data_IF_107392060940
#
_entry.id   IF_107392060940
#
_cell.length_a   1.000
_cell.length_b   1.000
_cell.length_c   1.000
_cell.angle_alpha   90.00
_cell.angle_beta   90.00
_cell.angle_gamma   90.00
#
_symmetry.space_group_name_H-M   'P 1'
#
loop_
_entity.id
_entity.type
_entity.pdbx_description
1 polymer ?
#
# COMPACT_ATOMS: atom_id res chain seq x y z
N UNK A 1 21.54 -58.74 -4.18
CA UNK A 1 20.56 -58.23 -4.69
C UNK A 1 21.56 -56.84 -3.54
N UNK A 2 21.95 -55.98 -4.26
CA UNK A 2 22.25 -54.32 -3.49
C UNK A 2 21.04 -54.02 -2.74
N UNK A 3 21.37 -53.15 -1.47
CA UNK A 3 20.10 -52.75 -0.99
C UNK A 3 19.77 -51.92 -1.59
N UNK A 4 18.18 -51.77 -1.72
CA UNK A 4 17.63 -50.92 -2.34
C UNK A 4 17.19 -50.78 -3.95
N UNK A 5 17.80 -51.99 -4.58
CA UNK A 5 17.65 -52.64 -5.89
C UNK A 5 16.20 -53.21 -5.89
N UNK A 6 15.22 -52.61 -6.96
CA UNK A 6 14.07 -53.15 -7.29
C UNK A 6 13.61 -54.20 -8.90
N UNK A 7 14.71 -53.56 -9.40
CA UNK A 7 14.52 -54.28 -10.58
C UNK A 7 16.31 -54.47 -11.50
N UNK A 8 16.46 -54.56 -12.53
CA UNK A 8 17.78 -54.47 -12.96
C UNK A 8 18.51 -52.78 -12.91
N UNK A 9 17.24 -52.08 -13.40
CA UNK A 9 17.60 -50.91 -13.86
C UNK A 9 16.73 -49.87 -13.01
N UNK A 10 15.87 -50.56 -11.88
CA UNK A 10 15.25 -49.75 -10.74
C UNK A 10 15.86 -49.51 -9.66
N UNK A 11 15.79 -48.60 -8.96
CA UNK A 11 16.43 -48.55 -7.35
C UNK A 11 15.36 -47.71 -6.31
N UNK A 12 15.36 -48.03 -5.32
CA UNK A 12 14.83 -46.82 -4.44
C UNK A 12 14.57 -45.26 -4.89
N UNK A 13 15.89 -45.33 -4.71
CA UNK A 13 16.31 -43.47 -4.86
C UNK A 13 15.99 -43.07 -5.92
N UNK A 14 15.78 -43.61 -7.27
CA UNK A 14 15.22 -43.43 -8.21
C UNK A 14 13.87 -42.92 -8.27
N UNK A 15 13.06 -44.00 -7.40
CA UNK A 15 11.33 -44.35 -7.09
C UNK A 15 11.33 -42.60 -6.56
N UNK A 16 11.88 -42.67 -5.57
CA UNK A 16 11.63 -41.32 -4.73
C UNK A 16 12.35 -40.32 -5.56
N UNK A 17 12.78 -40.29 -6.31
CA UNK A 17 13.11 -38.70 -6.92
C UNK A 17 12.11 -38.36 -8.34
N UNK A 18 11.56 -39.36 -8.96
CA UNK A 18 10.52 -39.23 -9.54
C UNK A 18 9.14 -39.23 -8.94
N UNK A 19 8.94 -39.13 -7.71
CA UNK A 19 7.77 -38.83 -6.66
C UNK A 19 7.92 -37.62 -6.01
N UNK A 20 9.40 -37.09 -5.91
CA UNK A 20 9.48 -35.75 -5.31
C UNK A 20 9.31 -34.83 -6.32
N UNK A 21 9.77 -35.57 -8.15
CA UNK A 21 9.21 -34.38 -9.16
C UNK A 21 7.68 -34.48 -9.61
N UNK A 22 7.37 -35.83 -9.31
CA UNK A 22 5.56 -35.52 -9.27
C UNK A 22 4.80 -34.57 -8.24
N UNK A 23 5.08 -34.69 -7.09
CA UNK A 23 4.57 -33.43 -5.86
C UNK A 23 5.12 -32.42 -6.14
N UNK A 24 6.24 -32.01 -6.68
CA UNK A 24 6.89 -30.51 -6.83
C UNK A 24 6.29 -29.95 -7.90
N UNK A 25 5.65 -31.02 -9.14
CA UNK A 25 4.93 -30.35 -10.27
C UNK A 25 3.32 -30.06 -10.14
N UNK A 26 2.70 -31.61 -9.14
CA UNK A 26 1.83 -31.01 -8.31
C UNK A 26 1.32 -29.66 -7.79
N UNK A 27 2.98 -29.66 -6.88
CA UNK A 27 2.73 -28.15 -5.95
C UNK A 27 2.67 -27.00 -7.04
N UNK A 28 3.69 -26.97 -7.80
CA UNK A 28 3.77 -25.81 -8.92
C UNK A 28 2.33 -25.68 -9.00
N UNK A 29 1.63 -26.02 -9.62
CA UNK A 29 -0.17 -26.33 -10.03
C UNK A 29 -0.68 -25.95 -9.18
N UNK A 30 -0.94 -26.02 -7.81
CA UNK A 30 -1.71 -26.06 -6.41
C UNK A 30 -1.17 -24.35 -6.29
N UNK A 31 -0.05 -23.79 -6.76
CA UNK A 31 0.43 -22.47 -6.08
C UNK A 31 0.09 -21.81 -7.22
N UNK A 32 0.40 -21.82 -8.66
CA UNK A 32 -0.52 -21.15 -9.54
C UNK A 32 -2.09 -20.79 -9.18
N UNK A 33 -2.80 -22.10 -8.92
CA UNK A 33 -4.39 -21.96 -9.02
C UNK A 33 -4.52 -21.16 -7.81
N UNK A 34 -3.87 -21.41 -6.45
CA UNK A 34 -4.31 -20.20 -5.44
C UNK A 34 -3.56 -19.14 -5.28
N UNK A 35 -3.04 -18.37 -6.63
CA UNK A 35 -2.40 -17.58 -6.81
C UNK A 35 -3.30 -16.43 -7.21
N UNK A 36 -4.56 -16.98 -8.41
CA UNK A 36 -5.50 -16.24 -8.62
C UNK A 36 -6.53 -15.54 -8.22
N UNK A 37 -6.13 -15.49 -6.73
CA UNK A 37 -7.37 -15.34 -5.87
C UNK A 37 -7.94 -13.61 -6.09
N UNK A 38 -6.61 -13.18 -6.32
CA UNK A 38 -6.70 -11.88 -6.36
C UNK A 38 -6.26 -11.09 -7.66
N UNK A 39 -6.66 -9.77 -8.28
CA UNK A 39 -6.41 -9.79 -9.91
C UNK A 39 -6.59 -10.50 -10.86
N UNK A 40 -7.28 -11.34 -10.87
CA UNK A 40 -8.00 -12.23 -11.81
C UNK A 40 -9.43 -12.07 -12.14
N UNK A 41 -9.99 -12.21 -13.13
CA UNK A 41 -9.30 -12.53 -14.32
C UNK A 41 -9.06 -11.60 -14.90
N UNK A 42 -7.62 -11.66 -15.73
CA UNK A 42 -7.12 -10.68 -16.30
C UNK A 42 -7.62 -10.23 -17.67
N UNK A 43 -7.31 -8.73 -17.48
CA UNK A 43 -7.84 -7.49 -18.82
C UNK A 43 -7.37 -7.52 -19.20
N UNK A 44 -7.69 -7.61 -20.95
CA UNK A 44 -7.21 -6.90 -22.14
C UNK A 44 -7.94 -5.69 -22.75
N UNK A 45 -7.23 -4.42 -23.26
CA UNK A 45 -8.28 -4.02 -24.20
C UNK A 45 -8.32 -4.29 -25.46
N UNK A 46 -8.89 -4.18 -25.65
CA UNK A 46 -9.09 -4.67 -27.94
C UNK A 46 -8.93 -3.49 -28.30
N UNK A 47 -8.74 -3.15 -29.58
CA UNK A 47 -8.80 -2.03 -29.90
C UNK A 47 -10.49 -1.80 -30.73
N UNK A 48 -11.34 -2.40 -30.55
CA UNK A 48 -12.72 -1.81 -30.69
C UNK A 48 -13.47 -1.50 -29.44
N UNK A 49 -12.24 -0.87 -28.06
CA UNK A 49 -12.41 -0.26 -27.07
C UNK A 49 -13.72 -1.12 -26.14
N UNK A 50 -13.74 -2.51 -26.42
CA UNK A 50 -14.03 -3.81 -25.34
C UNK A 50 -13.06 -4.67 -24.70
N UNK A 51 -13.48 -5.07 -23.52
CA UNK A 51 -12.46 -5.34 -22.67
C UNK A 51 -12.72 -7.22 -22.35
N UNK A 52 -11.55 -7.62 -22.71
CA UNK A 52 -11.58 -9.43 -23.25
C UNK A 52 -10.91 -9.25 -21.51
N UNK A 53 -11.66 -10.76 -20.36
CA UNK A 53 -11.61 -10.96 -19.17
C UNK A 53 -10.41 -12.86 -19.71
N UNK A 54 -9.48 -12.94 -18.77
CA UNK A 54 -9.15 -14.41 -19.37
C UNK A 54 -8.45 -15.21 -18.37
N UNK A 55 -9.14 -16.03 -17.82
CA UNK A 55 -8.55 -16.80 -16.19
C UNK A 55 -7.00 -17.34 -16.75
N UNK A 56 -6.17 -17.69 -18.02
CA UNK A 56 -4.94 -17.79 -18.58
C UNK A 56 -5.29 -19.32 -18.32
N UNK A 57 -3.93 -20.23 -18.41
CA UNK A 57 -3.51 -21.27 -18.63
C UNK A 57 -4.34 -22.27 -17.61
N UNK A 58 -4.50 -22.00 -16.43
CA UNK A 58 -5.22 -22.65 -15.46
C UNK A 58 -6.69 -21.60 -14.94
N UNK A 59 -7.91 -22.59 -14.76
CA UNK A 59 -9.56 -21.80 -14.68
C UNK A 59 -9.20 -21.08 -13.46
N UNK A 60 -10.44 -20.51 -13.02
CA UNK A 60 -10.65 -19.59 -11.77
C UNK A 60 -10.52 -20.53 -10.55
N UNK A 61 -9.87 -19.98 -9.20
CA UNK A 61 -10.36 -20.82 -7.94
C UNK A 61 -11.56 -21.03 -7.71
N UNK A 62 -12.14 -21.90 -6.91
CA UNK A 62 -13.38 -21.65 -6.43
C UNK A 62 -13.58 -20.75 -4.91
N UNK A 63 -14.42 -20.13 -4.74
CA UNK A 63 -14.71 -19.18 -4.22
C UNK A 63 -14.04 -19.69 -2.13
N UNK A 64 -13.15 -19.37 -1.87
CA UNK A 64 -12.59 -19.26 -0.63
C UNK A 64 -13.16 -17.76 0.58
N UNK A 65 -14.66 -18.57 1.37
CA UNK A 65 -15.04 -17.31 2.11
C UNK A 65 -13.99 -17.25 3.25
N UNK A 66 -13.12 -15.93 3.77
CA UNK A 66 -12.70 -15.56 4.79
C UNK A 66 -13.29 -14.98 5.64
N UNK A 67 -13.65 -15.43 6.86
CA UNK A 67 -14.63 -14.88 8.08
C UNK A 67 -14.09 -14.17 8.45
N UNK A 68 -14.54 -12.53 9.09
CA UNK A 68 -13.51 -11.37 9.71
C UNK A 68 -14.40 -11.27 10.81
N UNK A 69 -13.78 -10.83 12.02
CA UNK A 69 -14.67 -10.56 13.06
C UNK A 69 -15.70 -9.18 13.13
N UNK A 70 -15.58 -8.06 12.64
CA UNK A 70 -15.70 -6.75 12.52
C UNK A 70 -16.29 -6.27 10.54
N UNK A 71 -15.96 -6.75 9.49
CA UNK A 71 -16.14 -6.27 8.80
C UNK A 71 -16.44 -7.41 7.54
N UNK A 72 -17.55 -8.25 8.32
CA UNK A 72 -17.71 -9.24 7.67
C UNK A 72 -17.01 -10.18 7.17
N UNK A 73 -18.22 -11.19 5.94
CA UNK A 73 -17.07 -11.87 5.02
C UNK A 73 -16.44 -11.85 3.96
N UNK A 74 -15.29 -12.18 3.58
CA UNK A 74 -14.35 -11.41 2.39
C UNK A 74 -14.99 -13.06 1.68
N UNK A 75 -15.33 -13.03 0.52
CA UNK A 75 -15.12 -14.07 -0.65
C UNK A 75 -13.92 -13.55 -1.44
N UNK A 76 -12.99 -15.16 -1.94
CA UNK A 76 -12.31 -14.76 -2.66
C UNK A 76 -11.87 -15.98 -3.89
N UNK A 77 -11.72 -15.85 -4.85
CA UNK A 77 -11.99 -14.60 -5.69
C UNK A 77 -12.92 -13.67 -5.64
N UNK A 78 -13.23 -12.46 -6.05
CA UNK A 78 -14.69 -11.49 -6.00
C UNK A 78 -14.31 -10.69 -7.46
N UNK A 79 -15.67 -9.83 -7.31
CA UNK A 79 -15.91 -9.48 -8.85
C UNK A 79 -15.29 -8.18 -8.03
N UNK A 80 -15.63 -7.06 -7.17
CA UNK A 80 -15.31 -6.16 -6.71
C UNK A 80 -14.88 -5.14 -7.48
N UNK A 81 -13.52 -5.67 -8.38
CA UNK A 81 -12.41 -4.41 -8.47
C UNK A 81 -12.71 -5.01 -10.36
N UNK A 82 -14.33 -5.44 -10.77
CA UNK A 82 -14.49 -5.16 -12.21
C UNK A 82 -15.31 -3.82 -12.21
N UNK A 83 -15.62 -3.42 -11.72
CA UNK A 83 -16.14 -1.78 -11.44
C UNK A 83 -15.50 -0.78 -10.81
N UNK A 84 -13.84 -0.88 -11.05
CA UNK A 84 -13.02 0.16 -10.91
C UNK A 84 -13.51 1.40 -11.84
N UNK A 85 -13.45 2.78 -11.66
CA UNK A 85 -13.32 3.34 -12.12
C UNK A 85 -12.50 3.77 -13.14
N UNK A 86 -12.42 4.26 -14.46
CA UNK A 86 -11.30 4.54 -15.48
C UNK A 86 -10.25 5.50 -14.84
N UNK A 87 -8.79 4.74 -15.06
CA UNK A 87 -8.05 5.55 -14.38
C UNK A 87 -8.33 6.79 -15.13
N UNK A 88 -7.85 7.98 -14.40
CA UNK A 88 -7.56 9.31 -14.54
C UNK A 88 -6.49 9.74 -15.75
N UNK A 89 -6.09 9.13 -16.60
CA UNK A 89 -5.21 9.24 -17.99
C UNK A 89 -5.59 9.35 -18.81
N UNK A 90 -4.36 9.52 -19.61
CA UNK A 90 -5.13 9.09 -21.47
C UNK A 90 -3.42 8.14 -21.66
N UNK A 91 -3.89 7.68 -22.39
CA UNK A 91 -1.99 6.65 -23.06
C UNK A 91 -1.71 7.76 -23.88
N UNK A 92 -0.05 7.51 -23.83
CA UNK A 92 0.59 8.43 -24.50
C UNK A 92 0.65 7.95 -26.19
N UNK A 93 0.53 6.91 -26.35
CA UNK A 93 -0.03 6.74 -27.91
C UNK A 93 -1.21 5.93 -28.08
N UNK A 94 -2.37 5.74 -29.06
CA UNK A 94 -3.17 5.04 -28.72
C UNK A 94 -2.88 3.13 -29.31
N UNK A 95 -2.08 2.62 -28.52
CA UNK A 95 -1.09 1.30 -29.15
C UNK A 95 -2.13 0.70 -27.17
N UNK A 96 -1.94 -0.65 -27.59
CA UNK A 96 -2.05 -1.15 -26.10
C UNK A 96 -0.53 -1.33 -25.36
N UNK A 97 -0.46 -1.48 -24.16
CA UNK A 97 0.69 -1.25 -23.89
C UNK A 97 0.93 -0.80 -23.27
N UNK A 98 0.77 0.70 -24.17
CA UNK A 98 1.64 2.14 -23.85
C UNK A 98 1.20 2.93 -22.55
N UNK A 99 2.19 3.21 -21.43
CA UNK A 99 2.03 4.12 -20.55
C UNK A 99 1.20 5.54 -20.34
N UNK A 100 0.22 5.47 -19.31
CA UNK A 100 -0.71 6.43 -19.37
C UNK A 100 -0.43 7.69 -18.73
N UNK A 101 -0.36 9.03 -19.32
CA UNK A 101 -0.14 10.01 -18.43
C UNK A 101 -1.65 10.78 -18.19
N UNK A 102 -1.44 11.01 -16.69
CA UNK A 102 -1.95 11.73 -16.02
C UNK A 102 -2.97 13.09 -17.15
N UNK A 103 -4.37 13.51 -16.87
CA UNK A 103 -4.92 14.75 -17.57
C UNK A 103 -5.20 15.53 -16.79
N UNK A 104 -4.85 15.30 -15.25
CA UNK A 104 -4.97 16.62 -14.19
C UNK A 104 -3.77 16.55 -13.51
N UNK A 105 -3.58 17.19 -12.11
CA UNK A 105 -3.08 17.58 -11.06
C UNK A 105 -2.30 15.93 -11.15
N UNK A 106 -0.93 15.89 -11.41
CA UNK A 106 -0.52 14.24 -10.94
C UNK A 106 -0.37 14.29 -9.35
N UNK A 107 -0.54 14.89 -8.56
CA UNK A 107 -0.63 14.57 -7.39
C UNK A 107 -1.61 13.62 -6.80
N UNK A 108 -2.64 14.21 -7.46
CA UNK A 108 -4.50 13.66 -7.18
C UNK A 108 -4.80 12.71 -7.63
N UNK A 109 -5.07 12.91 -9.41
CA UNK A 109 -5.36 12.01 -10.14
C UNK A 109 -5.36 10.10 -9.77
N UNK A 110 -4.39 9.67 -8.58
CA UNK A 110 -4.41 8.42 -8.16
C UNK A 110 -4.29 7.64 -9.35
N UNK A 111 -3.01 8.07 -10.43
CA UNK A 111 -2.48 6.99 -10.99
C UNK A 111 -0.86 6.50 -10.80
N UNK A 112 -0.75 5.51 -11.32
CA UNK A 112 0.61 5.14 -11.23
C UNK A 112 0.69 5.53 -9.60
N UNK A 113 2.45 5.63 -9.35
CA UNK A 113 2.40 5.60 -7.68
C UNK A 113 1.46 6.26 -6.79
N UNK A 114 0.32 7.50 -6.95
CA UNK A 114 -0.23 7.85 -6.62
C UNK A 114 -1.83 6.54 -6.75
N UNK A 115 -2.15 5.60 -7.09
CA UNK A 115 -2.73 5.06 -7.06
C UNK A 115 -2.92 4.55 -5.37
N UNK A 116 -4.17 4.00 -5.26
CA UNK A 116 -4.51 3.51 -4.40
C UNK A 116 -6.06 2.26 -4.35
N UNK A 117 -5.80 1.32 -3.57
CA UNK A 117 -6.88 0.13 -3.63
C UNK A 117 -8.15 0.96 -2.67
N UNK A 118 -9.05 0.60 -3.24
CA UNK A 118 -10.40 1.12 -2.66
C UNK A 118 -10.85 0.19 -1.22
N UNK A 119 -10.26 -0.14 -0.53
CA UNK A 119 -10.59 -0.48 0.69
C UNK A 119 -11.98 -0.12 1.27
N UNK A 120 -12.55 -0.86 2.23
CA UNK A 120 -13.41 -0.93 3.29
C UNK A 120 -13.55 0.82 3.78
N UNK A 121 -14.43 1.87 3.44
CA UNK A 121 -14.73 2.97 4.47
C UNK A 121 -14.78 2.78 5.91
N UNK A 122 -13.97 1.90 6.58
CA UNK A 122 -14.51 1.81 8.11
C UNK A 122 -12.90 1.69 8.40
N UNK A 123 -12.67 2.32 9.85
CA UNK A 123 -11.75 1.74 10.46
C UNK A 123 -11.05 0.96 10.54
N UNK A 124 -9.77 0.08 10.52
CA UNK A 124 -9.36 -1.21 11.66
C UNK A 124 -9.25 -0.62 12.74
N UNK A 125 -9.72 -2.25 13.30
CA UNK A 125 -9.95 -2.35 14.34
C UNK A 125 -8.93 -3.42 15.38
N UNK A 126 -9.26 -3.16 16.78
CA UNK A 126 -8.19 -4.13 17.72
C UNK A 126 -8.36 -5.06 17.46
N UNK A 127 -8.18 -6.88 18.30
CA UNK A 127 -8.73 -8.07 18.42
C UNK A 127 -10.32 -7.40 19.51
N UNK A 128 -10.21 -6.53 20.49
CA UNK A 128 -11.26 -6.20 21.31
C UNK A 128 -12.13 -5.33 20.69
N UNK A 129 -12.24 -5.12 19.29
CA UNK A 129 -13.18 -4.02 18.52
C UNK A 129 -12.87 -2.42 18.93
N UNK A 130 -11.66 -2.26 19.53
CA UNK A 130 -11.36 -0.73 19.76
C UNK A 130 -10.67 0.23 18.29
N UNK A 131 -11.00 1.17 17.94
CA UNK A 131 -10.33 1.71 16.95
C UNK A 131 -8.84 1.58 17.01
N UNK A 132 -7.99 0.77 15.99
CA UNK A 132 -6.99 0.13 16.25
C UNK A 132 -5.97 1.50 16.04
N UNK A 133 -6.26 2.41 14.89
CA UNK A 133 -5.06 3.84 15.16
C UNK A 133 -5.74 5.02 15.48
N UNK A 134 -5.24 5.54 16.16
CA UNK A 134 -5.90 6.63 17.12
C UNK A 134 -4.38 7.75 17.43
N UNK A 135 -5.14 9.31 18.00
CA UNK A 135 -3.73 10.27 18.30
C UNK A 135 -3.29 9.23 19.70
N UNK A 136 -2.48 9.51 20.14
CA UNK A 136 -1.60 8.95 21.19
C UNK A 136 -2.20 9.66 22.39
N UNK A 137 -2.73 11.15 22.11
CA UNK A 137 -3.57 11.77 23.37
C UNK A 137 -5.03 11.08 23.67
N UNK A 138 -5.68 10.41 22.89
CA UNK A 138 -6.66 9.75 23.08
C UNK A 138 -6.28 8.01 23.96
N UNK A 139 -4.94 7.66 24.25
CA UNK A 139 -4.94 6.45 25.28
C UNK A 139 -3.62 6.79 25.81
N UNK A 140 -4.04 7.10 27.32
CA UNK A 140 -3.12 7.59 28.43
C UNK A 140 -2.70 6.51 28.60
N UNK A 141 -2.38 5.14 28.58
CA UNK A 141 -1.42 4.03 28.86
C UNK A 141 -0.42 4.20 28.20
N UNK A 142 -0.52 4.99 26.72
CA UNK A 142 0.44 4.93 25.93
C UNK A 142 1.30 6.04 26.06
N UNK A 143 2.73 5.82 25.97
CA UNK A 143 3.83 6.74 25.56
C UNK A 143 4.84 6.65 24.02
N UNK A 144 5.77 7.90 24.52
CA UNK A 144 6.71 7.56 24.06
C UNK A 144 7.80 7.72 24.76
N UNK A 145 8.63 5.81 24.21
CA UNK A 145 9.92 5.76 25.02
C UNK A 145 10.72 7.20 25.29
N UNK A 146 11.21 6.97 26.48
CA UNK A 146 12.17 7.64 27.13
C UNK A 146 13.80 7.69 26.49
N UNK A 147 14.15 8.83 26.01
CA UNK A 147 15.13 9.22 24.68
C UNK A 147 15.16 9.21 23.63
N UNK A 148 14.05 8.73 22.84
CA UNK A 148 13.38 9.06 21.95
C UNK A 148 13.31 10.72 21.50
N UNK A 149 13.59 11.17 20.22
CA UNK A 149 13.14 12.23 19.91
C UNK A 149 11.12 12.44 19.88
N UNK A 150 10.76 13.06 20.61
CA UNK A 150 9.24 13.27 20.47
C UNK A 150 9.10 14.34 19.15
N UNK A 151 8.37 14.35 18.02
CA UNK A 151 8.55 14.70 16.91
C UNK A 151 7.63 15.92 17.08
N UNK A 152 6.62 15.96 18.27
CA UNK A 152 5.45 16.92 18.38
C UNK A 152 6.03 18.47 18.43
N UNK A 153 5.54 19.50 18.11
CA UNK A 153 6.32 21.06 18.08
C UNK A 153 7.23 21.06 16.87
N UNK A 154 8.00 19.91 15.97
CA UNK A 154 9.03 20.07 15.18
C UNK A 154 8.48 20.36 14.09
N UNK A 155 8.93 20.79 13.21
CA UNK A 155 9.06 21.78 11.56
C UNK A 155 8.63 20.49 10.27
N UNK A 156 7.90 20.74 9.94
CA UNK A 156 8.04 19.60 8.61
C UNK A 156 8.36 19.97 7.71
N UNK A 157 9.76 19.90 7.28
CA UNK A 157 10.92 20.01 6.42
C UNK A 157 10.26 19.13 4.57
N UNK A 158 9.86 19.93 3.45
CA UNK A 158 9.59 19.18 2.79
C UNK A 158 11.03 19.15 1.46
N UNK A 159 10.91 18.15 0.55
CA UNK A 159 11.84 18.23 -0.27
C UNK A 159 12.60 19.19 -1.03
N UNK A 160 11.99 20.69 -1.20
CA UNK A 160 12.29 21.49 -1.14
C UNK A 160 13.67 21.92 -0.30
N UNK A 161 13.20 21.94 0.82
CA UNK A 161 13.93 21.93 1.91
C UNK A 161 13.02 23.34 2.65
N UNK A 162 11.72 23.47 2.32
CA UNK A 162 10.94 24.65 2.67
C UNK A 162 9.79 23.57 3.77
N UNK A 163 9.53 24.90 5.08
CA UNK A 163 8.57 23.82 5.72
C UNK A 163 7.34 24.38 5.18
N UNK A 164 6.66 22.92 4.99
CA UNK A 164 5.30 22.86 5.26
C UNK A 164 4.11 22.89 5.94
N UNK A 165 4.52 22.88 7.73
CA UNK A 165 3.70 22.72 8.71
C UNK A 165 4.73 22.16 10.10
N UNK A 166 3.73 21.95 11.15
CA UNK A 166 4.18 21.82 12.30
C UNK A 166 3.74 21.03 12.89
N UNK A 167 4.09 19.87 13.28
CA UNK A 167 3.76 18.25 13.94
C UNK A 167 2.97 19.01 15.16
N UNK A 168 1.45 18.39 15.38
CA UNK A 168 0.81 18.70 16.37
C UNK A 168 0.24 17.14 17.09
N UNK A 169 0.24 16.54 16.89
CA UNK A 169 0.12 14.77 17.40
C UNK A 169 0.68 13.71 16.46
N UNK A 170 0.85 12.63 17.44
CA UNK A 170 1.20 11.57 17.03
C UNK A 170 0.19 10.45 16.72
N UNK A 171 0.17 9.79 16.11
CA UNK A 171 -1.01 8.36 15.90
C UNK A 171 0.10 6.89 15.99
N UNK A 172 -1.06 6.23 16.99
CA UNK A 172 -0.22 4.89 17.36
C UNK A 172 -1.27 3.75 16.90
N UNK A 173 -0.10 2.86 16.77
CA UNK A 173 -1.01 1.88 16.53
C UNK A 173 -0.76 0.78 18.00
N UNK A 174 -2.32 0.78 18.33
CA UNK A 174 -2.62 0.05 19.85
C UNK A 174 -2.41 -1.70 19.66
N UNK A 175 -2.49 -1.85 18.54
CA UNK A 175 -2.46 -3.66 18.37
C UNK A 175 -0.56 -3.48 18.29
N UNK A 176 0.01 -2.84 17.96
CA UNK A 176 1.59 -3.26 17.69
C UNK A 176 2.45 -2.92 18.20
N UNK A 177 1.85 -1.51 18.92
CA UNK A 177 2.73 -0.97 19.66
C UNK A 177 3.77 0.07 19.33
N UNK A 178 3.56 0.31 17.95
CA UNK A 178 4.02 1.49 16.95
C UNK A 178 3.41 2.88 16.68
N UNK A 179 4.44 4.05 16.31
CA UNK A 179 3.90 4.78 15.28
C UNK A 179 3.30 4.50 13.81
N UNK A 180 2.37 5.34 13.57
CA UNK A 180 1.84 4.92 12.22
C UNK A 180 1.76 6.21 11.37
N UNK A 181 1.49 7.33 11.98
CA UNK A 181 1.29 8.63 11.50
C UNK A 181 1.67 9.93 12.74
N UNK A 182 2.07 10.97 11.99
CA UNK A 182 2.20 12.14 12.54
C UNK A 182 1.02 13.36 12.00
N UNK A 183 0.24 13.93 12.92
CA UNK A 183 -0.45 14.97 12.51
C UNK A 183 0.37 15.98 12.16
N UNK A 184 -0.10 16.73 11.61
CA UNK A 184 0.66 18.24 11.05
C UNK A 184 -0.44 19.36 11.09
N UNK A 185 -0.03 20.44 11.31
CA UNK A 185 -0.70 21.25 11.04
C UNK A 185 0.16 22.06 9.98
N UNK A 186 -0.43 22.27 8.68
CA UNK A 186 -0.05 22.80 7.39
C UNK A 186 0.15 24.34 7.58
N UNK A 187 0.58 24.87 6.88
CA UNK A 187 0.66 26.53 6.77
C UNK A 187 -0.91 27.13 6.50
N UNK A 188 -1.90 26.45 5.64
CA UNK A 188 -2.88 26.96 5.49
C UNK A 188 -3.97 26.58 6.43
N UNK A 189 -3.41 25.73 7.84
CA UNK A 189 -4.09 25.50 9.45
C UNK A 189 -4.85 24.44 9.10
N UNK A 190 -4.62 23.96 7.84
CA UNK A 190 -5.27 22.01 7.83
C UNK A 190 -4.60 20.88 8.72
N UNK A 191 -5.34 20.19 9.29
CA UNK A 191 -4.60 18.97 10.00
C UNK A 191 -4.95 18.17 8.65
N UNK A 192 -3.39 17.64 8.29
CA UNK A 192 -2.85 16.14 7.58
C UNK A 192 -2.36 15.10 8.09
N UNK A 193 -2.27 14.33 7.54
CA UNK A 193 -1.35 13.00 8.25
C UNK A 193 -0.52 12.69 6.99
N UNK A 194 0.63 12.64 7.77
CA UNK A 194 2.22 12.23 7.20
C UNK A 194 2.67 10.58 7.74
N UNK A 195 2.84 9.69 7.01
CA UNK A 195 3.09 8.45 7.54
C UNK A 195 4.54 8.56 7.90
N UNK A 196 4.89 7.87 9.04
CA UNK A 196 5.90 7.76 9.46
C UNK A 196 7.06 7.11 8.58
N UNK A 197 6.44 6.15 7.63
CA UNK A 197 7.32 5.57 6.74
C UNK A 197 8.25 6.70 5.85
N UNK A 198 7.40 7.66 5.37
CA UNK A 198 7.62 8.53 4.81
C UNK A 198 8.29 10.15 5.68
N UNK A 199 8.84 9.64 7.35
CA UNK A 199 9.28 11.03 7.92
C UNK A 199 10.51 10.77 8.27
N UNK A 200 11.29 11.70 8.06
CA UNK A 200 12.62 10.95 8.91
C UNK A 200 12.16 12.23 9.98
N UNK A 201 12.37 11.68 11.14
CA UNK A 201 12.84 12.77 12.43
C UNK A 201 13.77 12.91 12.96
N UNK A 202 14.26 13.86 12.72
CA UNK A 202 16.01 14.50 13.15
C UNK A 202 15.93 15.31 14.70
N UNK A 203 16.78 15.13 15.45
CA UNK A 203 16.91 15.77 16.66
C UNK A 203 18.06 15.53 17.23
N UNK A 204 19.25 16.60 17.20
CA UNK A 204 20.62 16.01 16.87
C UNK A 204 20.91 17.68 16.98
N UNK A 205 22.05 17.83 17.67
CA UNK A 205 22.69 19.00 18.25
C UNK A 205 23.14 20.31 16.50
N UNK A 206 23.57 18.92 15.57
CA UNK A 206 24.34 19.75 14.35
C UNK A 206 22.86 20.33 13.50
N UNK A 207 21.54 19.14 13.39
CA UNK A 207 20.85 19.54 12.40
C UNK A 207 19.69 20.02 12.88
N UNK A 208 19.22 20.41 14.09
CA UNK A 208 18.28 20.48 15.04
C UNK A 208 17.27 19.82 15.21
N UNK A 209 16.26 19.89 15.44
CA UNK A 209 14.67 19.37 15.91
C UNK A 209 13.79 19.69 14.50
N UNK A 210 13.80 18.64 13.99
CA UNK A 210 12.89 18.66 12.55
C UNK A 210 12.27 17.65 11.85
N UNK A 211 11.32 17.12 10.98
CA UNK A 211 10.59 15.94 10.25
C UNK A 211 11.31 16.81 8.76
N UNK A 212 11.96 15.18 8.57
CA UNK A 212 11.67 15.54 6.59
C UNK A 212 11.13 14.79 6.25
N UNK A 213 10.51 14.98 5.10
CA UNK A 213 9.61 14.61 4.11
C UNK A 213 9.93 14.65 2.83
N UNK A 214 11.08 13.71 2.44
CA UNK A 214 11.40 13.99 0.63
C UNK A 214 10.79 13.91 -0.41
N UNK A 215 9.28 12.63 0.02
CA UNK A 215 8.03 12.45 -0.65
C UNK A 215 7.91 13.62 -1.63
N UNK A 216 7.65 14.87 -1.00
CA UNK A 216 6.83 15.99 -1.27
C UNK A 216 7.31 17.56 -1.03
N UNK A 217 6.84 18.46 -1.40
CA UNK A 217 7.63 19.41 -1.76
C UNK A 217 6.58 20.14 -0.30
N UNK A 218 7.31 21.37 0.06
CA UNK A 218 6.96 21.83 2.02
C UNK A 218 5.39 22.79 1.28
N UNK A 219 5.21 22.70 0.74
CA UNK A 219 3.87 23.64 -0.17
C UNK A 219 2.51 22.49 -0.62
N UNK A 220 3.11 21.11 -0.45
CA UNK A 220 2.49 19.85 -1.20
C UNK A 220 1.35 19.31 0.20
N UNK A 221 2.09 19.73 1.35
CA UNK A 221 1.56 19.24 2.44
C UNK A 221 -0.17 19.71 2.47
N UNK A 222 -0.41 21.29 1.72
CA UNK A 222 -1.47 21.23 1.31
C UNK A 222 -2.60 20.29 1.37
N UNK A 223 -2.01 19.72 0.01
CA UNK A 223 -2.98 18.73 -1.23
C UNK A 223 -3.21 17.28 -0.19
N UNK A 224 -2.43 16.83 1.11
CA UNK A 224 -2.48 15.90 1.35
C UNK A 224 -4.10 15.35 1.63
N UNK A 225 -4.85 14.39 1.25
CA UNK A 225 -6.51 14.21 1.51
C UNK A 225 -6.51 13.75 3.68
N UNK A 226 -7.54 14.88 3.62
CA UNK A 226 -7.66 14.99 4.68
C UNK A 226 -8.85 14.05 5.57
N UNK A 227 -8.61 13.48 6.51
CA UNK A 227 -9.60 12.93 7.52
C UNK A 227 -11.16 13.36 7.58
N UNK A 228 -12.07 12.57 7.48
CA UNK A 228 -13.61 13.14 7.68
C UNK A 228 -13.55 12.83 8.97
N UNK A 229 -13.28 12.46 9.83
CA UNK A 229 -12.85 12.58 11.55
C UNK A 229 -11.58 12.50 12.08
N UNK A 230 -11.45 13.25 13.22
CA UNK A 230 -10.37 14.01 13.45
C UNK A 230 -9.41 12.84 14.68
N UNK A 231 -10.51 11.78 15.16
CA UNK A 231 -9.83 10.95 15.75
C UNK A 231 -9.83 9.95 15.36
N UNK A 232 -10.18 9.43 14.50
CA UNK A 232 -10.35 7.99 13.30
C UNK A 232 -9.81 8.16 12.25
N UNK A 233 -8.73 7.19 11.56
CA UNK A 233 -9.06 7.09 9.91
C UNK A 233 -8.99 5.96 9.69
N UNK A 234 -9.86 5.61 8.67
CA UNK A 234 -10.77 4.27 7.72
C UNK A 234 -9.45 4.05 6.88
N UNK A 235 -9.49 2.30 6.76
CA UNK A 235 -8.52 1.49 5.79
C UNK A 235 -8.35 2.56 4.72
N UNK A 236 -9.61 3.07 3.88
CA UNK A 236 -9.59 3.85 2.78
C UNK A 236 -9.06 4.99 2.85
N UNK A 237 -9.00 5.35 4.28
CA UNK A 237 -8.33 7.22 4.44
C UNK A 237 -7.13 7.05 4.15
N UNK A 238 -6.83 5.64 5.36
CA UNK A 238 -5.14 5.21 4.98
C UNK A 238 -4.21 5.29 3.52
N UNK A 239 -5.05 4.47 2.61
CA UNK A 239 -4.92 4.68 1.06
C UNK A 239 -5.11 5.62 0.69
N UNK A 240 -5.60 6.05 0.60
CA UNK A 240 -5.91 7.66 0.52
C UNK A 240 -4.36 8.56 0.24
N UNK A 241 -4.01 8.61 2.29
CA UNK A 241 -3.12 9.07 2.24
C UNK A 241 -1.54 8.74 1.49
N UNK A 242 -1.46 7.47 1.68
CA UNK A 242 -0.07 6.73 1.67
C UNK A 242 -0.34 6.74 -0.20
N UNK A 243 -1.38 6.73 -0.62
CA UNK A 243 -1.37 6.99 -2.47
C UNK A 243 -0.59 8.37 -2.53
N UNK A 244 -1.30 9.54 -2.08
CA UNK A 244 -0.88 11.28 -2.45
C UNK A 244 0.83 11.35 -1.67
N UNK A 245 1.27 10.54 -0.98
CA UNK A 245 2.73 10.50 -0.45
C UNK A 245 3.69 9.75 -1.53
N UNK A 246 2.98 8.74 -1.96
CA UNK A 246 3.64 7.71 -3.33
C UNK A 246 3.57 8.43 -4.54
N UNK A 247 2.74 9.10 -5.26
CA UNK A 247 2.60 10.48 -5.91
C UNK A 247 3.79 11.39 -6.41
N UNK A 248 3.91 11.71 -4.50
CA UNK A 248 4.80 12.59 -4.43
C UNK A 248 6.34 12.20 -4.78
N UNK A 249 6.87 10.47 -4.96
CA UNK A 249 8.05 10.26 -5.06
C UNK A 249 8.24 10.09 -6.96
N UNK A 250 7.34 10.16 -7.98
CA UNK A 250 7.02 10.52 -8.77
C UNK A 250 6.79 11.85 -9.55
N UNK A 251 5.93 12.75 -8.90
CA UNK A 251 5.07 13.80 -9.38
C UNK A 251 5.74 15.15 -8.62
N UNK A 252 6.23 15.13 -7.42
CA UNK A 252 6.52 16.48 -6.34
C UNK A 252 7.35 17.27 -7.34
N UNK A 253 8.27 17.14 -8.17
CA UNK A 253 8.94 17.76 -9.05
C UNK A 253 9.05 16.98 -10.45
N UNK A 254 8.84 18.35 -11.36
CA UNK A 254 9.66 17.58 -12.78
C UNK A 254 10.57 17.09 -12.85
N UNK A 255 11.75 17.12 -12.07
CA UNK A 255 12.58 16.10 -12.58
C UNK A 255 13.01 14.99 -12.01
N UNK A 256 11.54 14.33 -11.01
CA UNK A 256 11.35 13.40 -10.61
C UNK A 256 10.92 12.51 -12.11
N UNK A 257 10.45 13.14 -13.32
CA UNK A 257 10.03 12.05 -14.31
C UNK A 257 10.99 12.24 -15.01
N UNK A 258 12.39 12.93 -15.28
CA UNK A 258 13.05 12.79 -15.92
C UNK A 258 14.57 11.81 -16.06
N UNK A 259 15.06 11.72 -17.23
CA UNK A 259 15.51 10.61 -17.23
C UNK A 259 17.30 10.64 -15.93
N UNK A 260 17.51 10.08 -15.28
CA UNK A 260 18.42 10.34 -14.13
C UNK A 260 19.81 10.87 -14.76
N UNK A 261 20.01 10.57 -15.90
CA UNK A 261 21.27 10.86 -17.06
C UNK A 261 20.97 11.50 -18.14
#
# INVERSE_FOLDING_TARGET
MGRGAITQYIDVAQIVLYVFWVFFAALVFYLLYESKREGFPLESDRPDGSVKRDPGILPMPQVKIYRTRFHGDFPSPHDRDLDEPRVQGERALPITGMPYEPTSDPMTSGIGPGAFARRTDAPDLTVDGDLKIVPIAAVPDFSLVEGDPDPRGMPVIGVDDEEGGTVVEVWVDRSEHMLRYLEVQTAGGRRVMVPITFARVISDRVHGRKVIVRAIRGSQLEGVPGLRHPDRITLLEEEKVMGYFGAGTLFATPKRRDTLL
#
